data_IF_925236989612
#
_entry.id   IF_925236989612
#
_cell.length_a   1.000
_cell.length_b   1.000
_cell.length_c   1.000
_cell.angle_alpha   90.00
_cell.angle_beta   90.00
_cell.angle_gamma   90.00
#
_symmetry.space_group_name_H-M   'P 1'
#
loop_
_entity.id
_entity.type
_entity.pdbx_description
1 polymer ?
#
# COMPACT_ATOMS: atom_id res chain seq x y z
N UNK A 1 -5.51 4.32 -24.81
CA UNK A 1 -5.06 4.45 -23.83
C UNK A 1 -3.67 4.20 -23.52
N UNK A 2 -2.78 5.44 -23.14
CA UNK A 2 -1.44 5.12 -23.46
C UNK A 2 -1.26 4.09 -22.44
N UNK A 3 0.22 3.14 -22.54
CA UNK A 3 0.47 1.67 -22.12
C UNK A 3 0.72 2.15 -20.48
N UNK A 4 1.60 2.83 -20.65
CA UNK A 4 1.75 3.69 -19.09
C UNK A 4 0.39 4.17 -18.21
N UNK A 5 -0.32 4.14 -18.54
CA UNK A 5 -1.67 4.60 -18.25
C UNK A 5 -2.56 3.60 -17.59
N UNK A 6 -2.76 2.55 -18.23
CA UNK A 6 -2.95 1.47 -18.61
C UNK A 6 -1.68 0.29 -17.08
N UNK A 7 -0.89 0.50 -17.04
CA UNK A 7 0.44 -0.05 -16.42
C UNK A 7 0.08 0.71 -14.77
N UNK A 8 -0.13 2.01 -14.27
CA UNK A 8 -0.75 2.56 -13.72
C UNK A 8 -1.68 2.04 -13.19
N UNK A 9 -2.91 2.43 -13.94
CA UNK A 9 -3.92 1.86 -13.09
C UNK A 9 -4.10 0.27 -12.61
N UNK A 10 -3.61 -0.58 -13.66
CA UNK A 10 -3.09 -2.15 -12.58
C UNK A 10 -2.62 -2.13 -11.77
N UNK A 11 -1.20 -1.56 -11.61
CA UNK A 11 -0.90 -0.85 -10.28
C UNK A 11 -1.65 -0.50 -9.02
N UNK A 12 -2.18 0.16 -9.04
CA UNK A 12 -3.21 0.58 -8.45
C UNK A 12 -4.47 -0.32 -7.84
N UNK A 13 -4.73 -1.32 -8.83
CA UNK A 13 -5.42 -2.21 -8.24
C UNK A 13 -5.24 -3.27 -7.82
N UNK A 14 -3.16 -3.51 -8.27
CA UNK A 14 -2.83 -4.57 -7.50
C UNK A 14 -2.66 -4.09 -6.60
N UNK A 15 -2.53 -3.14 -5.99
CA UNK A 15 -1.92 -2.64 -4.67
C UNK A 15 -2.90 -2.10 -3.48
N UNK A 16 -4.17 -1.69 -4.22
CA UNK A 16 -5.30 -1.83 -3.40
C UNK A 16 -5.91 -3.13 -3.27
N UNK A 17 -5.74 -4.36 -3.81
CA UNK A 17 -6.16 -5.09 -3.52
C UNK A 17 -5.35 -6.11 -2.39
N UNK A 18 -3.88 -6.32 -1.96
CA UNK A 18 -2.82 -6.58 -1.72
C UNK A 18 -3.02 -5.61 0.02
N UNK A 19 -3.56 -4.06 0.02
CA UNK A 19 -3.68 -3.10 1.52
C UNK A 19 -5.20 -3.77 2.09
N UNK A 20 -6.29 -4.54 1.14
CA UNK A 20 -7.08 -4.97 1.91
C UNK A 20 -7.02 -6.11 2.23
N UNK A 21 -6.91 -7.34 1.74
CA UNK A 21 -5.70 -8.68 1.81
C UNK A 21 -5.50 -8.09 3.50
N UNK A 22 -4.42 -7.52 3.45
CA UNK A 22 -3.02 -7.34 4.79
C UNK A 22 -3.97 -6.39 5.68
N UNK A 23 -4.68 -5.69 5.64
CA UNK A 23 -5.47 -5.42 6.55
C UNK A 23 -6.60 -6.40 7.18
N UNK A 24 -7.20 -7.22 6.25
CA UNK A 24 -8.04 -8.07 6.82
C UNK A 24 -7.29 -9.32 7.68
N UNK A 25 -6.20 -9.84 6.78
CA UNK A 25 -4.72 -10.40 7.82
C UNK A 25 -4.39 -10.02 9.26
N UNK A 26 -4.13 -8.66 9.44
CA UNK A 26 -4.00 -8.01 10.56
C UNK A 26 -5.20 -7.96 11.43
N UNK A 27 -6.06 -7.81 10.95
CA UNK A 27 -7.38 -7.21 11.80
C UNK A 27 -8.06 -8.89 12.21
N UNK A 28 -7.47 -10.10 11.68
CA UNK A 28 -8.21 -11.20 12.67
C UNK A 28 -7.55 -11.83 13.58
N UNK A 29 -5.58 -11.24 13.01
CA UNK A 29 -5.03 -11.99 13.92
C UNK A 29 -4.89 -11.05 15.22
N UNK A 30 -5.74 -10.08 15.50
CA UNK A 30 -5.85 -9.10 16.83
C UNK A 30 -6.88 -9.97 17.39
N UNK A 31 -7.70 -10.57 16.84
CA UNK A 31 -8.86 -10.82 17.26
C UNK A 31 -9.29 -12.17 17.95
N UNK A 32 -7.87 -13.11 17.20
CA UNK A 32 -8.13 -15.00 17.16
C UNK A 32 -7.21 -15.16 18.73
N UNK A 33 -8.58 -16.10 19.39
CA UNK A 33 -6.84 -15.73 20.92
C UNK A 33 -6.61 -16.89 20.61
N UNK A 34 -4.88 -16.81 21.21
CA UNK A 34 -4.33 -18.29 20.81
C UNK A 34 -4.54 -19.76 21.24
N UNK A 35 -4.78 -20.09 21.00
CA UNK A 35 -5.48 -21.55 21.12
C UNK A 35 -4.31 -22.54 21.38
N UNK A 36 -3.77 -22.98 22.35
CA UNK A 36 -3.09 -24.00 22.65
C UNK A 36 -3.65 -25.28 22.93
N UNK A 37 -3.43 -26.61 22.19
CA UNK A 37 -4.03 -27.87 21.94
C UNK A 37 -3.38 -28.58 23.33
N UNK A 38 -4.58 -29.44 23.53
CA UNK A 38 -4.42 -29.96 25.16
C UNK A 38 -2.55 -30.49 25.24
N UNK A 39 -1.87 -30.62 24.55
CA UNK A 39 -0.59 -31.39 24.16
C UNK A 39 0.36 -30.05 24.52
N UNK A 40 0.32 -29.03 24.93
CA UNK A 40 1.13 -27.47 24.83
C UNK A 40 1.04 -27.19 26.13
N UNK A 41 0.22 -28.06 27.49
CA UNK A 41 0.58 -27.75 29.00
C UNK A 41 2.17 -27.96 29.47
N UNK A 42 2.75 -28.83 28.94
CA UNK A 42 4.27 -29.79 29.50
C UNK A 42 5.35 -28.90 28.78
N UNK A 43 5.58 -28.15 27.38
CA UNK A 43 6.41 -27.30 27.60
C UNK A 43 6.11 -25.61 27.83
N UNK A 44 4.94 -25.59 27.88
CA UNK A 44 5.03 -24.08 28.23
C UNK A 44 4.81 -23.53 29.97
N UNK A 45 5.06 -24.56 30.46
CA UNK A 45 4.98 -24.77 32.28
C UNK A 45 6.76 -23.49 32.55
N UNK A 46 7.75 -23.40 31.20
CA UNK A 46 8.67 -22.82 31.59
C UNK A 46 9.04 -21.18 30.34
N UNK A 47 7.90 -21.06 29.73
CA UNK A 47 7.60 -20.17 28.66
C UNK A 47 6.64 -19.17 29.10
N UNK A 48 7.74 -17.75 29.58
CA UNK A 48 6.74 -16.80 29.87
C UNK A 48 5.84 -16.31 28.55
N UNK A 49 4.55 -16.04 28.57
CA UNK A 49 3.99 -15.47 27.54
C UNK A 49 4.04 -13.78 27.52
N UNK A 50 4.65 -13.61 26.52
CA UNK A 50 4.69 -11.83 26.97
C UNK A 50 3.58 -11.78 25.72
N UNK A 51 2.24 -11.07 26.48
CA UNK A 51 1.19 -10.43 25.94
C UNK A 51 1.88 -8.96 25.10
N UNK A 52 1.40 -9.29 24.19
CA UNK A 52 1.87 -7.62 22.88
C UNK A 52 2.86 -7.98 22.30
N UNK A 53 3.44 -9.67 22.20
CA UNK A 53 4.79 -9.76 20.90
C UNK A 53 4.01 -9.33 19.75
N UNK A 54 4.74 -8.88 18.67
CA UNK A 54 4.11 -9.04 17.27
C UNK A 54 4.22 -10.22 16.74
N UNK A 55 3.32 -10.78 16.52
CA UNK A 55 3.21 -12.09 15.68
C UNK A 55 4.22 -12.16 14.01
N UNK A 56 5.03 -12.79 14.02
CA UNK A 56 5.52 -12.78 12.67
C UNK A 56 4.75 -12.67 11.48
N UNK A 57 3.97 -13.20 11.60
CA UNK A 57 2.63 -13.07 10.63
C UNK A 57 1.99 -11.24 10.47
N UNK A 58 1.72 -11.15 11.51
CA UNK A 58 1.38 -9.71 11.87
C UNK A 58 2.77 -8.78 11.25
N UNK A 59 3.61 -8.79 11.55
CA UNK A 59 5.03 -8.17 10.91
C UNK A 59 5.17 -8.62 9.23
N UNK A 60 4.95 -8.80 8.68
CA UNK A 60 5.44 -9.45 7.51
C UNK A 60 3.66 -8.86 6.87
N UNK A 61 2.81 -8.78 7.29
CA UNK A 61 1.35 -8.20 7.03
C UNK A 61 1.59 -6.85 7.02
N UNK A 62 1.69 -6.83 8.16
CA UNK A 62 2.27 -4.76 8.22
C UNK A 62 3.32 -4.13 7.43
N UNK A 63 4.04 -4.54 7.03
CA UNK A 63 5.40 -4.73 6.24
C UNK A 63 4.77 -4.07 4.27
N UNK A 64 3.84 -5.42 4.21
CA UNK A 64 2.97 -5.93 2.93
C UNK A 64 1.93 -4.97 2.74
N UNK A 65 1.54 -4.35 3.86
CA UNK A 65 0.40 -3.64 3.45
C UNK A 65 1.01 -2.16 3.53
N UNK A 66 1.77 -1.72 4.33
CA UNK A 66 2.66 -0.46 3.82
C UNK A 66 2.80 -0.26 2.37
N UNK A 67 4.02 -1.63 1.95
CA UNK A 67 4.01 -1.36 0.89
C UNK A 67 3.08 -1.26 0.05
N UNK A 68 1.72 -1.56 -0.14
CA UNK A 68 0.97 -1.51 -1.15
C UNK A 68 0.50 -0.21 -0.62
N UNK A 69 0.28 0.80 0.59
CA UNK A 69 -0.48 2.24 0.73
C UNK A 69 0.75 2.79 -0.38
N UNK A 70 2.07 2.64 -0.06
CA UNK A 70 2.90 3.47 -1.15
C UNK A 70 2.73 3.16 -2.49
N UNK A 71 2.49 2.26 -3.05
CA UNK A 71 2.36 1.77 -4.21
C UNK A 71 1.10 3.07 -4.88
N UNK A 72 -0.44 2.82 -3.98
CA UNK A 72 -1.39 3.54 -4.08
C UNK A 72 -0.74 4.90 -3.75
N UNK A 73 -0.26 5.62 -2.94
CA UNK A 73 -0.40 7.19 -3.35
C UNK A 73 0.49 7.50 -4.81
N UNK A 74 1.66 6.50 -4.66
CA UNK A 74 2.50 6.97 -6.33
C UNK A 74 1.64 6.71 -7.49
N UNK A 75 0.47 5.93 -7.48
CA UNK A 75 -0.03 5.32 -8.20
C UNK A 75 -1.25 7.04 -8.48
N UNK A 76 -1.56 7.21 -7.67
CA UNK A 76 -2.83 8.70 -7.32
C UNK A 76 -1.76 9.56 -8.36
N UNK A 77 -0.58 10.16 -7.11
CA UNK A 77 0.50 10.78 -7.27
C UNK A 77 0.55 11.15 -9.16
N UNK A 78 1.21 9.72 -9.58
CA UNK A 78 0.84 10.42 -11.32
C UNK A 78 -0.18 10.45 -11.64
N UNK A 79 -0.99 9.96 -11.74
CA UNK A 79 -2.52 10.01 -12.09
C UNK A 79 -2.73 11.32 -12.26
N UNK A 80 -2.58 11.90 -11.27
CA UNK A 80 -2.76 13.57 -11.04
C UNK A 80 -1.95 14.10 -11.77
N UNK A 81 -0.76 14.23 -11.68
CA UNK A 81 0.41 14.71 -12.24
C UNK A 81 0.79 14.83 -13.55
N UNK A 82 0.22 13.88 -14.19
CA UNK A 82 -0.33 13.51 -15.72
C UNK A 82 -0.97 14.14 -16.09
N UNK A 83 -2.16 14.73 -15.80
CA UNK A 83 -3.10 16.24 -16.34
C UNK A 83 -2.47 17.28 -16.64
N UNK A 84 -1.08 17.72 -15.63
CA UNK A 84 -0.86 18.87 -15.50
C UNK A 84 0.25 19.43 -16.72
N UNK A 85 0.57 18.22 -17.21
CA UNK A 85 2.05 18.35 -18.46
C UNK A 85 1.63 19.24 -19.30
N UNK A 86 0.39 19.32 -20.09
CA UNK A 86 -0.54 20.15 -20.86
C UNK A 86 -0.76 21.70 -20.88
N UNK A 87 0.83 22.12 -20.23
CA UNK A 87 0.70 23.43 -20.04
C UNK A 87 1.29 24.20 -21.49
N UNK A 88 -0.01 25.03 -21.76
CA UNK A 88 -0.14 26.05 -23.14
C UNK A 88 1.26 26.37 -23.72
N UNK A 89 2.10 26.16 -24.74
CA UNK A 89 3.73 26.77 -25.35
C UNK A 89 2.78 28.22 -26.10
N UNK A 90 1.68 28.38 -25.54
CA UNK A 90 1.15 29.78 -26.42
C UNK A 90 1.30 30.92 -25.53
N UNK A 91 2.34 31.01 -24.37
CA UNK A 91 2.83 32.11 -24.36
C UNK A 91 4.22 32.41 -24.89
N UNK A 92 4.85 32.28 -25.40
CA UNK A 92 5.78 32.79 -26.18
C UNK A 92 5.56 32.91 -27.32
N UNK A 93 4.74 32.98 -28.43
CA UNK A 93 4.14 33.42 -29.27
C UNK A 93 3.65 34.38 -29.46
N UNK A 94 2.47 34.90 -28.33
CA UNK A 94 2.09 36.06 -28.21
C UNK A 94 2.77 37.15 -27.82
N UNK A 95 4.10 36.77 -27.04
CA UNK A 95 5.20 38.09 -26.76
C UNK A 95 6.18 38.48 -28.45
N UNK A 96 6.32 37.31 -29.26
CA UNK A 96 6.77 37.81 -30.54
C UNK A 96 5.81 38.24 -31.24
N UNK A 97 4.37 38.43 -31.38
CA UNK A 97 3.79 39.46 -31.88
C UNK A 97 3.60 40.66 -31.58
N UNK A 98 3.78 41.41 -30.52
CA UNK A 98 3.60 42.31 -29.54
C UNK A 98 4.49 43.29 -29.92
N UNK A 99 5.70 43.20 -30.24
CA UNK A 99 7.09 44.14 -30.96
C UNK A 99 7.60 43.86 -31.70
N UNK A 100 6.26 43.93 -32.56
CA UNK A 100 6.06 44.33 -34.52
C UNK A 100 5.20 45.11 -34.58
#
# INVERSE_FOLDING_TARGET
MPLARRLVVILLMASSLVAVVGLGVIAVDLTTPATFGWFAYQPLAHASFVPGAVSTTALVWSLVTGAALLGIGFAIGWLVGARGSSRPASRTSERARRDR
#
